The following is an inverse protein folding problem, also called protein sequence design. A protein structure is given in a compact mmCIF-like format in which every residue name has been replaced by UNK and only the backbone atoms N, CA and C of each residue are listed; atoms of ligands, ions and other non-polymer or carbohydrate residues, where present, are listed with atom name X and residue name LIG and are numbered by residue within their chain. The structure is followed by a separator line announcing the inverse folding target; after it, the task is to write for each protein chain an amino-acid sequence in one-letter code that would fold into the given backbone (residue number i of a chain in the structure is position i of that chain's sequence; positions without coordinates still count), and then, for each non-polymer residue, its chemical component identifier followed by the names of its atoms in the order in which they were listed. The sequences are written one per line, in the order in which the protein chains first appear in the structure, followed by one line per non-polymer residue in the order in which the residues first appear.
data_IF_961849678372
#
_entry.id   IF_961849678372
#
_cell.length_a   1.000
_cell.length_b   1.000
_cell.length_c   1.000
_cell.angle_alpha   90.00
_cell.angle_beta   90.00
_cell.angle_gamma   90.00
#
_symmetry.space_group_name_H-M   'P 1'
#
loop_
_entity.id
_entity.type
_entity.pdbx_description
1 polymer ?
#
# COMPACT_ATOMS: atom_id res chain seq x y z
N UNK A 1 -42.09 -29.16 6.34
CA UNK A 1 -40.55 -29.86 6.21
C UNK A 1 -40.55 -31.31 5.46
N UNK A 2 -41.79 -31.98 5.24
CA UNK A 2 -41.70 -32.82 3.92
C UNK A 2 -41.80 -32.65 2.42
N UNK A 3 -41.81 -30.66 2.25
CA UNK A 3 -41.71 -30.47 0.66
C UNK A 3 -40.44 -29.72 0.35
N UNK A 4 -39.95 -29.56 1.88
CA UNK A 4 -38.13 -29.41 1.54
C UNK A 4 -37.47 -30.86 1.63
N UNK A 5 -38.14 -31.91 1.93
CA UNK A 5 -37.43 -33.24 1.81
C UNK A 5 -37.37 -33.76 0.31
N UNK A 6 -38.58 -33.58 -0.04
CA UNK A 6 -39.11 -33.70 -1.89
C UNK A 6 -38.25 -32.87 -2.55
N UNK A 7 -37.79 -31.41 -2.55
CA UNK A 7 -37.19 -30.52 -2.97
C UNK A 7 -36.02 -31.20 -2.79
N UNK A 8 -35.44 -31.47 -1.93
CA UNK A 8 -34.11 -31.76 -1.35
C UNK A 8 -33.62 -33.65 -2.40
N UNK A 9 -34.59 -34.13 -2.69
CA UNK A 9 -34.46 -35.48 -3.24
C UNK A 9 -34.89 -34.97 -4.76
N UNK A 10 -35.03 -34.27 -5.10
CA UNK A 10 -35.38 -33.89 -6.54
C UNK A 10 -34.08 -33.14 -7.02
N UNK A 11 -33.84 -32.26 -6.36
CA UNK A 11 -32.13 -31.74 -6.47
C UNK A 11 -31.01 -33.22 -6.70
N UNK A 12 -31.28 -34.19 -5.28
CA UNK A 12 -30.11 -34.76 -5.73
C UNK A 12 -30.11 -35.90 -6.64
N UNK A 13 -31.32 -35.64 -7.31
CA UNK A 13 -31.84 -37.23 -8.59
C UNK A 13 -31.21 -36.38 -10.10
N UNK A 14 -31.05 -34.70 -9.87
CA UNK A 14 -30.69 -34.07 -11.33
C UNK A 14 -29.28 -34.95 -11.66
N UNK A 15 -28.61 -34.93 -12.97
CA UNK A 15 -27.47 -35.14 -13.43
C UNK A 15 -26.22 -34.38 -13.13
N UNK A 16 -26.17 -34.14 -11.81
CA UNK A 16 -24.33 -33.55 -11.37
C UNK A 16 -23.59 -33.59 -12.67
N UNK A 17 -23.14 -34.53 -13.40
CA UNK A 17 -22.14 -34.99 -13.74
C UNK A 17 -21.78 -33.90 -15.06
N UNK A 18 -23.11 -33.20 -15.55
CA UNK A 18 -23.51 -32.00 -16.21
C UNK A 18 -22.53 -31.26 -15.66
N UNK A 19 -23.35 -30.68 -14.87
CA UNK A 19 -23.00 -28.81 -14.05
C UNK A 19 -21.35 -28.98 -13.63
N UNK A 20 -20.67 -30.38 -12.98
CA UNK A 20 -19.53 -30.47 -13.13
C UNK A 20 -18.53 -30.28 -14.40
N UNK A 21 -19.15 -31.18 -15.61
CA UNK A 21 -18.17 -30.94 -16.65
C UNK A 21 -18.08 -29.51 -17.26
N UNK A 22 -19.46 -29.04 -16.86
CA UNK A 22 -19.65 -27.55 -17.37
C UNK A 22 -18.51 -26.37 -16.65
N UNK A 23 -18.37 -26.62 -15.19
CA UNK A 23 -17.71 -25.93 -13.90
C UNK A 23 -16.20 -26.16 -14.30
N UNK A 24 -15.65 -27.69 -14.66
CA UNK A 24 -14.72 -27.66 -14.97
C UNK A 24 -14.21 -27.45 -16.45
N UNK A 25 -14.81 -27.38 -17.06
CA UNK A 25 -14.48 -26.75 -18.58
C UNK A 25 -14.29 -25.21 -19.06
N UNK A 26 -15.43 -24.55 -17.71
CA UNK A 26 -14.90 -22.48 -17.10
C UNK A 26 -13.97 -22.44 -16.76
N UNK A 27 -13.38 -23.61 -15.80
CA UNK A 27 -12.49 -23.46 -14.75
C UNK A 27 -10.66 -23.69 -16.09
N UNK A 28 -11.10 -24.32 -16.72
CA UNK A 28 -10.14 -24.68 -17.49
C UNK A 28 -9.78 -23.55 -18.77
N UNK A 29 -10.80 -23.31 -19.25
CA UNK A 29 -11.09 -21.88 -20.22
C UNK A 29 -10.32 -21.13 -19.42
N UNK A 30 -11.11 -20.49 -18.40
CA UNK A 30 -10.08 -19.45 -17.30
C UNK A 30 -8.54 -19.46 -16.81
N UNK A 31 -7.91 -20.87 -17.15
CA UNK A 31 -7.22 -20.58 -16.56
C UNK A 31 -5.81 -20.63 -17.76
N UNK A 32 -6.29 -21.15 -19.02
CA UNK A 32 -5.89 -21.00 -20.68
C UNK A 32 -5.99 -19.58 -20.90
N UNK A 33 -6.92 -19.17 -20.15
CA UNK A 33 -6.97 -17.22 -20.16
C UNK A 33 -5.63 -16.67 -19.83
N UNK A 34 -5.88 -16.86 -18.28
CA UNK A 34 -4.86 -16.32 -17.40
C UNK A 34 -3.54 -16.76 -17.83
N UNK A 35 -3.32 -17.99 -18.49
CA UNK A 35 -1.63 -17.93 -19.20
C UNK A 35 -1.27 -17.39 -20.02
N UNK A 36 -2.52 -17.04 -21.29
CA UNK A 36 -2.36 -16.02 -22.43
C UNK A 36 -1.76 -14.69 -21.77
N UNK A 37 -2.97 -14.12 -20.74
CA UNK A 37 -2.61 -13.04 -20.07
C UNK A 37 -0.66 -12.59 -20.01
N UNK A 38 -0.62 -13.86 -19.10
CA UNK A 38 0.42 -13.17 -18.24
C UNK A 38 1.90 -13.73 -19.20
N UNK A 39 1.68 -14.39 -20.03
CA UNK A 39 2.69 -14.56 -21.60
C UNK A 39 2.78 -13.71 -22.44
N UNK A 40 1.41 -13.24 -22.65
CA UNK A 40 1.86 -11.98 -24.08
C UNK A 40 1.06 -10.91 -23.44
N UNK A 41 0.64 -10.53 -22.41
CA UNK A 41 -0.25 -9.17 -22.36
C UNK A 41 0.88 -8.44 -21.26
N UNK A 42 1.15 -8.96 -19.96
CA UNK A 42 1.59 -8.43 -19.04
C UNK A 42 3.05 -8.48 -18.68
N UNK A 43 3.60 -6.83 -18.83
CA UNK A 43 4.99 -6.44 -18.48
C UNK A 43 5.43 -5.82 -17.37
N UNK A 44 4.67 -5.96 -16.77
CA UNK A 44 5.48 -5.86 -15.10
C UNK A 44 5.76 -6.61 -14.26
N UNK A 45 5.34 -7.98 -14.01
CA UNK A 45 6.34 -8.79 -13.73
C UNK A 45 6.85 -9.46 -14.49
N UNK A 46 8.38 -10.09 -13.87
CA UNK A 46 8.94 -11.21 -14.88
C UNK A 46 8.78 -12.58 -14.69
N UNK A 47 8.45 -13.06 -13.08
CA UNK A 47 7.82 -14.24 -13.02
C UNK A 47 7.05 -14.69 -13.45
N UNK A 48 5.87 -14.03 -13.75
CA UNK A 48 4.45 -14.86 -14.20
C UNK A 48 4.81 -15.11 -15.79
N UNK A 49 5.49 -14.43 -16.62
CA UNK A 49 5.81 -14.13 -18.08
C UNK A 49 6.88 -15.78 -17.94
N UNK A 50 7.57 -16.18 -17.28
CA UNK A 50 8.73 -17.24 -17.47
C UNK A 50 8.63 -18.59 -17.13
N UNK A 51 7.73 -18.54 -15.52
CA UNK A 51 6.97 -19.39 -14.73
C UNK A 51 5.21 -19.35 -14.82
N UNK A 52 4.83 -20.18 -15.33
CA UNK A 52 2.90 -20.07 -15.84
C UNK A 52 2.44 -20.16 -14.55
N UNK A 53 3.20 -21.24 -13.40
CA UNK A 53 2.84 -20.70 -11.97
C UNK A 53 3.27 -19.70 -11.18
N UNK A 54 3.39 -18.97 -11.51
CA UNK A 54 4.45 -17.69 -10.87
C UNK A 54 3.03 -17.39 -9.89
N UNK A 55 2.07 -16.93 -10.34
CA UNK A 55 0.56 -16.72 -9.35
C UNK A 55 0.29 -17.21 -8.49
N UNK A 56 0.32 -19.00 -8.34
CA UNK A 56 0.70 -19.91 -7.01
C UNK A 56 1.23 -19.01 -6.07
N UNK A 57 2.55 -18.65 -6.18
CA UNK A 57 3.00 -18.11 -5.33
C UNK A 57 2.87 -16.75 -4.58
N UNK A 58 2.03 -15.71 -5.18
CA UNK A 58 1.42 -14.87 -4.92
C UNK A 58 0.34 -15.53 -3.97
N UNK A 59 -0.62 -16.15 -4.29
CA UNK A 59 -1.37 -16.91 -3.47
C UNK A 59 -1.11 -16.85 -2.23
N UNK A 60 0.00 -18.16 -2.14
CA UNK A 60 0.14 -18.82 -0.98
C UNK A 60 1.45 -17.58 -0.19
N UNK A 61 1.95 -16.63 -0.72
CA UNK A 61 2.04 -15.56 -0.04
C UNK A 61 1.27 -14.75 0.74
N UNK A 62 -0.06 -14.56 0.46
CA UNK A 62 -1.24 -13.86 0.86
C UNK A 62 -1.55 -14.99 2.14
N UNK A 63 -1.90 -16.42 1.56
CA UNK A 63 -2.50 -17.41 2.65
C UNK A 63 -1.72 -17.41 3.46
N UNK A 64 -0.29 -16.87 3.94
CA UNK A 64 0.31 -17.08 5.14
C UNK A 64 0.20 -16.32 6.29
N UNK A 65 -0.84 -15.33 5.92
CA UNK A 65 -1.20 -14.77 7.11
C UNK A 65 -1.90 -15.22 8.07
N UNK A 66 -3.51 -15.22 6.94
CA UNK A 66 -4.69 -16.21 7.81
C UNK A 66 -3.54 -17.80 7.98
N UNK A 67 -3.00 -18.17 7.82
CA UNK A 67 -2.27 -19.61 7.98
C UNK A 67 -1.46 -19.38 9.03
N UNK A 68 -1.42 -18.23 9.23
CA UNK A 68 0.14 -17.93 10.78
C UNK A 68 -0.59 -18.96 11.93
N UNK A 69 -1.73 -18.44 12.14
CA UNK A 69 -2.27 -19.13 13.43
C UNK A 69 -2.67 -20.50 13.69
N UNK A 70 -2.55 -21.31 12.21
CA UNK A 70 -2.60 -22.56 12.40
C UNK A 70 -1.33 -23.47 12.18
N UNK A 71 -0.59 -22.76 11.18
CA UNK A 71 0.38 -23.36 10.61
C UNK A 71 1.77 -23.04 10.94
N UNK A 72 2.00 -21.56 11.61
CA UNK A 72 3.28 -20.78 12.06
C UNK A 72 4.22 -20.98 12.89
N UNK A 73 5.19 -21.80 12.88
CA UNK A 73 6.46 -21.39 13.77
C UNK A 73 7.17 -20.48 12.47
N UNK A 74 6.79 -19.14 12.77
CA UNK A 74 7.66 -18.25 12.20
C UNK A 74 9.24 -17.16 12.77
N UNK A 75 10.23 -17.73 12.22
CA UNK A 75 11.36 -17.17 12.61
C UNK A 75 11.65 -15.65 12.78
N UNK A 76 12.72 -14.92 12.97
CA UNK A 76 12.48 -13.51 12.40
C UNK A 76 12.85 -13.01 11.48
N UNK A 77 13.77 -14.04 10.95
CA UNK A 77 14.03 -13.90 9.51
C UNK A 77 12.92 -14.34 8.34
N UNK A 78 11.92 -14.96 8.03
CA UNK A 78 11.14 -15.57 7.81
C UNK A 78 9.70 -14.73 7.25
N UNK A 79 10.01 -13.88 8.51
CA UNK A 79 7.95 -13.04 8.89
C UNK A 79 7.95 -12.48 7.79
N UNK A 80 6.67 -12.71 6.80
CA UNK A 80 5.96 -11.55 6.20
C UNK A 80 6.05 -10.42 5.84
N UNK A 81 5.82 -9.58 7.01
CA UNK A 81 6.22 -8.29 7.02
C UNK A 81 7.53 -8.22 6.82
N UNK A 82 8.58 -8.36 7.10
CA UNK A 82 10.05 -8.19 6.76
C UNK A 82 9.96 -8.55 5.31
N UNK A 83 9.71 -9.20 4.79
CA UNK A 83 9.81 -9.85 2.96
C UNK A 83 8.88 -8.78 2.88
N UNK A 84 8.01 -8.33 3.27
CA UNK A 84 6.96 -6.81 1.96
C UNK A 84 7.47 -5.56 2.50
N UNK A 85 8.30 -5.28 3.33
CA UNK A 85 9.13 -4.36 3.77
C UNK A 85 10.14 -4.46 2.61
N UNK A 86 11.01 -4.81 2.86
CA UNK A 86 12.00 -5.17 1.73
C UNK A 86 11.91 -5.31 0.05
N UNK A 87 10.60 -5.36 -0.42
CA UNK A 87 10.24 -5.80 -1.59
C UNK A 87 9.25 -4.09 -2.08
N UNK A 88 8.63 -3.44 -0.76
CA UNK A 88 8.36 -2.29 -0.50
C UNK A 88 9.47 -1.28 -0.95
N UNK A 89 10.71 -1.50 -0.16
CA UNK A 89 11.53 -0.67 -0.46
C UNK A 89 12.66 -0.65 -2.01
N UNK A 90 12.67 -1.67 -2.31
CA UNK A 90 13.23 -2.48 -4.06
C UNK A 90 12.35 -1.55 -4.84
N UNK A 91 10.74 -1.53 -4.59
CA UNK A 91 9.65 -0.95 -5.66
C UNK A 91 9.80 0.31 -5.38
N UNK A 92 10.25 1.15 -4.38
CA UNK A 92 10.24 2.81 -4.01
C UNK A 92 9.06 3.03 -2.99
N UNK A 93 8.44 1.91 -2.69
CA UNK A 93 6.72 2.18 -2.25
C UNK A 93 7.37 3.07 -0.59
N UNK A 94 6.10 3.53 0.00
CA UNK A 94 6.39 4.32 1.25
C UNK A 94 6.52 2.65 2.43
N UNK A 95 7.99 2.64 3.14
CA UNK A 95 7.93 2.12 3.96
C UNK A 95 7.19 2.52 5.76
N UNK A 96 5.95 3.64 5.69
CA UNK A 96 5.91 3.70 6.18
C UNK A 96 4.51 2.40 6.68
N UNK A 97 4.37 1.76 7.62
CA UNK A 97 3.33 1.13 7.84
C UNK A 97 1.84 2.04 8.73
N UNK A 98 0.73 2.23 8.60
CA UNK A 98 -0.46 2.88 9.83
C UNK A 98 -0.48 1.39 11.12
N UNK A 99 -0.45 1.88 12.16
CA UNK A 99 -0.82 1.43 12.86
C UNK A 99 -2.80 0.49 12.91
N UNK A 100 -3.17 1.78 11.96
CA UNK A 100 -4.49 1.80 11.70
C UNK A 100 -4.89 0.52 10.54
N UNK A 101 -5.83 -0.11 10.70
CA UNK A 101 -6.06 -0.81 9.34
C UNK A 101 -6.93 -0.94 8.13
N UNK A 102 -7.34 0.31 8.78
CA UNK A 102 -9.03 1.03 7.72
C UNK A 102 -8.34 2.12 7.03
N UNK A 103 -7.40 2.63 7.77
CA UNK A 103 -6.58 4.06 6.55
C UNK A 103 -5.25 3.81 6.81
N UNK A 104 -4.69 2.94 5.34
CA UNK A 104 -3.35 3.21 5.01
C UNK A 104 -2.92 4.18 4.94
N UNK A 105 -1.76 4.79 5.43
CA UNK A 105 -0.51 5.73 5.61
C UNK A 105 -1.03 6.51 4.53
N UNK A 106 -1.33 7.32 4.25
CA UNK A 106 -1.88 7.95 2.69
C UNK A 106 -0.40 9.02 2.36
N UNK A 107 -0.09 9.44 1.27
CA UNK A 107 1.40 9.68 0.53
C UNK A 107 1.38 11.06 0.90
N UNK A 108 0.26 12.02 1.35
CA UNK A 108 0.05 13.43 1.45
C UNK A 108 0.36 14.19 3.02
N UNK A 109 1.37 12.80 3.80
CA UNK A 109 1.19 13.79 5.19
C UNK A 109 2.66 14.31 5.41
N UNK A 110 3.45 15.26 6.04
CA UNK A 110 4.40 15.53 6.25
C UNK A 110 4.77 14.78 7.57
N UNK A 111 5.78 13.62 6.99
CA UNK A 111 6.79 13.04 7.47
C UNK A 111 7.39 13.95 8.61
N UNK A 112 7.40 14.03 10.21
CA UNK A 112 8.40 14.43 10.72
C UNK A 112 9.62 12.82 11.01
N UNK A 113 10.46 12.46 10.73
CA UNK A 113 11.25 11.44 11.49
C UNK A 113 11.39 11.86 12.69
N UNK A 114 12.09 11.10 13.62
CA UNK A 114 12.59 11.27 14.79
C UNK A 114 14.26 11.37 14.50
N UNK A 115 14.89 11.93 15.12
CA UNK A 115 16.11 12.14 15.27
C UNK A 115 16.73 10.84 16.44
N UNK A 116 17.60 10.13 16.04
CA UNK A 116 17.92 9.38 16.85
C UNK A 116 19.24 9.32 17.18
N UNK A 117 19.91 10.53 16.90
CA UNK A 117 21.07 10.67 16.90
C UNK A 117 21.01 12.32 17.34
N UNK A 118 20.68 12.53 18.19
CA UNK A 118 20.63 14.42 18.83
C UNK A 118 21.71 14.96 18.37
N UNK A 119 21.66 16.29 17.69
CA UNK A 119 22.40 17.26 17.45
C UNK A 119 23.48 17.98 18.89
N UNK A 120 24.70 18.00 18.85
CA UNK A 120 25.40 18.92 19.99
C UNK A 120 25.13 20.27 19.91
N UNK A 121 24.52 20.96 21.56
CA UNK A 121 23.60 22.61 21.27
C UNK A 121 24.59 23.55 20.37
N UNK A 122 25.74 23.37 20.10
CA UNK A 122 26.71 24.22 19.67
C UNK A 122 26.56 24.29 17.96
N UNK A 123 25.80 22.79 17.49
CA UNK A 123 25.37 22.75 15.88
C UNK A 123 24.06 22.94 15.67
N UNK A 124 23.04 23.20 16.87
CA UNK A 124 21.69 23.38 16.49
C UNK A 124 21.41 25.24 16.35
N UNK A 125 21.19 25.35 15.07
CA UNK A 125 20.29 26.44 15.26
C UNK A 125 19.50 27.28 15.92
N UNK A 126 19.46 28.03 16.97
CA UNK A 126 18.67 28.54 18.20
C UNK A 126 18.10 29.63 17.31
N UNK A 127 18.18 29.99 16.56
CA UNK A 127 16.80 30.77 15.62
C UNK A 127 16.36 30.44 14.28
N UNK A 128 15.23 31.02 14.67
CA UNK A 128 13.97 30.83 13.25
C UNK A 128 14.21 31.79 12.39
N UNK A 129 15.21 32.87 11.93
CA UNK A 129 15.52 33.86 11.38
C UNK A 129 15.01 33.52 9.93
N UNK A 130 14.47 33.85 8.84
CA UNK A 130 14.81 33.54 6.99
C UNK A 130 15.13 35.29 6.94
N UNK A 131 15.88 34.92 5.78
CA UNK A 131 16.30 36.18 5.17
C UNK A 131 16.11 35.57 3.84
N UNK A 132 15.05 36.86 3.15
CA UNK A 132 14.39 36.87 2.15
C UNK A 132 14.77 37.87 0.89
N UNK A 133 15.41 37.55 -0.11
CA UNK A 133 15.91 38.12 -1.32
C UNK A 133 17.41 38.06 -0.77
N UNK A 134 18.21 37.36 -0.05
CA UNK A 134 19.75 37.77 -0.27
C UNK A 134 20.17 37.76 -1.23
N UNK A 135 19.93 37.98 -2.36
CA UNK A 135 20.52 38.79 -3.77
C UNK A 135 20.01 39.64 -4.36
N UNK A 136 19.24 40.29 -3.37
CA UNK A 136 18.68 41.49 -3.90
C UNK A 136 19.39 42.88 -3.19
N UNK A 137 19.47 44.35 -3.55
CA UNK A 137 19.97 45.17 -2.91
C UNK A 137 19.35 45.85 -1.66
N UNK A 138 18.01 45.14 -0.94
CA UNK A 138 18.07 45.64 0.13
C UNK A 138 16.93 43.88 0.63
N UNK A 139 17.65 43.34 1.03
CA UNK A 139 17.19 41.97 1.69
C UNK A 139 16.36 41.51 3.31
N UNK A 140 15.59 41.27 3.18
CA UNK A 140 14.51 41.32 4.59
C UNK A 140 14.85 40.21 5.19
N UNK A 141 15.06 40.90 6.56
CA UNK A 141 15.60 39.48 7.30
C UNK A 141 14.43 38.97 8.76
N UNK A 142 13.54 37.94 8.54
CA UNK A 142 12.49 38.11 9.67
C UNK A 142 13.37 37.51 11.09
N UNK A 143 12.63 37.35 12.14
CA UNK A 143 13.18 37.04 13.31
C UNK A 143 12.24 35.51 13.54
N UNK A 144 11.32 35.07 12.74
CA UNK A 144 10.65 33.94 12.69
C UNK A 144 9.82 33.21 11.49
N UNK A 145 10.07 32.37 11.46
CA UNK A 145 9.49 31.46 10.14
C UNK A 145 8.15 31.34 10.28
N UNK A 146 6.92 32.01 11.08
CA UNK A 146 5.84 32.27 10.74
C UNK A 146 5.81 34.01 10.50
N UNK A 147 5.27 34.33 9.34
CA UNK A 147 5.10 35.92 9.54
C UNK A 147 3.55 36.02 8.97
N UNK A 148 2.87 37.41 9.42
CA UNK A 148 1.47 37.66 9.45
C UNK A 148 1.40 38.49 7.87
N UNK A 149 1.04 38.96 7.42
CA UNK A 149 0.88 40.03 6.05
C UNK A 149 0.31 41.18 6.83
N UNK A 150 0.85 42.11 6.10
CA UNK A 150 0.11 43.74 6.28
C UNK A 150 -1.10 43.79 6.20
N UNK A 151 -1.69 43.21 5.03
CA UNK A 151 -3.13 43.04 4.43
C UNK A 151 -4.37 42.39 5.48
N UNK A 152 -3.20 41.25 6.47
CA UNK A 152 -4.40 40.69 7.40
C UNK A 152 -4.25 41.73 8.38
N UNK A 153 -3.38 42.46 9.06
CA UNK A 153 -3.80 43.70 9.79
C UNK A 153 -4.30 45.10 9.25
N UNK A 154 -4.71 44.65 8.53
CA UNK A 154 -5.91 46.48 7.56
C UNK A 154 -4.50 47.14 7.30
N UNK A 155 -3.41 46.74 6.74
CA UNK A 155 -2.58 47.78 6.16
C UNK A 155 -2.96 48.85 4.87
N UNK A 156 -4.40 47.52 3.64
CA UNK A 156 -4.76 48.49 3.37
C UNK A 156 -5.59 49.19 2.92
N UNK A 157 -5.77 50.75 2.83
CA UNK A 157 -6.02 51.88 3.33
C UNK A 157 -7.84 51.57 3.69
N UNK A 158 -8.29 52.80 4.34
CA UNK A 158 -9.99 53.24 4.52
C UNK A 158 -9.90 52.95 2.84
N UNK A 159 -11.22 52.49 2.61
CA UNK A 159 -12.41 52.90 1.74
C UNK A 159 -12.15 54.34 1.62
N UNK A 160 -11.80 55.43 0.64
CA UNK A 160 -11.81 56.54 0.10
C UNK A 160 -13.04 56.58 -0.70
#
# INVERSE_FOLDING_TARGET
MEELLEYSGAVLRYDWSLFFKVVALLLLLGIIAILIYDRFIQRHNQIPINYPLGRMRYLFFMLREPMRQYLGDETYYTLREKVEWVNRAAYGKSLSYSFYLSKPYDEKRIRLRHANLVLEPEDVRNSFQVTFGARHPHPFTTKSIIGRSAMSDGAVSTAA
#
